data_IF_535085492113
#
_entry.id   IF_535085492113
#
_cell.length_a   1.000
_cell.length_b   1.000
_cell.length_c   1.000
_cell.angle_alpha   90.00
_cell.angle_beta   90.00
_cell.angle_gamma   90.00
#
_symmetry.space_group_name_H-M   'P 1'
#
loop_
_entity.id
_entity.type
_entity.pdbx_description
1 polymer ?
#
# COMPACT_ATOMS: atom_id res chain seq x y z
N UNK A 1 -8.33 8.48 -4.15
CA UNK A 1 -6.60 9.34 -4.56
C UNK A 1 -6.05 8.97 -2.53
N UNK A 2 -4.97 8.75 -2.86
CA UNK A 2 -4.03 9.06 -1.80
C UNK A 2 -2.81 10.27 -1.57
N UNK A 3 -2.41 10.37 -0.70
CA UNK A 3 -1.07 10.92 -0.26
C UNK A 3 0.28 10.45 0.66
N UNK A 4 0.80 10.54 0.04
CA UNK A 4 2.95 9.70 0.62
C UNK A 4 2.37 10.86 1.93
N UNK A 5 2.06 10.18 3.70
CA UNK A 5 2.15 10.96 4.46
C UNK A 5 3.66 10.17 5.69
N UNK A 6 4.50 9.45 4.72
CA UNK A 6 5.69 9.08 5.51
C UNK A 6 6.83 8.17 5.07
N UNK A 7 7.81 8.27 4.92
CA UNK A 7 8.57 7.04 4.76
C UNK A 7 9.77 6.80 5.43
N UNK A 8 10.06 5.47 5.82
CA UNK A 8 11.02 4.96 6.36
C UNK A 8 11.98 4.08 5.49
N UNK A 9 12.97 3.98 6.60
CA UNK A 9 13.89 2.85 5.77
C UNK A 9 13.69 1.19 6.94
N UNK A 10 13.29 0.43 6.38
CA UNK A 10 12.80 -1.06 7.22
C UNK A 10 14.32 -1.46 7.50
N UNK A 11 14.43 -1.95 8.93
CA UNK A 11 15.75 -2.65 8.76
C UNK A 11 15.56 -4.55 9.21
N UNK A 12 16.09 -5.44 8.70
CA UNK A 12 15.67 -6.53 8.99
C UNK A 12 14.57 -7.93 8.07
N UNK A 13 14.21 -7.63 7.23
CA UNK A 13 13.42 -8.03 6.12
C UNK A 13 13.95 -8.26 4.75
N UNK A 14 14.60 -7.62 4.67
CA UNK A 14 15.49 -7.67 2.60
C UNK A 14 14.44 -6.26 2.31
N UNK A 15 13.31 -5.88 2.70
CA UNK A 15 12.75 -4.43 2.42
C UNK A 15 13.84 -3.93 2.38
N UNK A 16 14.15 -2.54 1.95
CA UNK A 16 14.76 -1.20 2.84
C UNK A 16 13.93 -0.17 2.75
N UNK A 17 12.78 -0.13 2.54
CA UNK A 17 12.01 1.12 1.70
C UNK A 17 10.45 0.83 2.38
N UNK A 18 9.79 1.39 2.86
CA UNK A 18 8.40 1.87 2.95
C UNK A 18 8.20 3.15 2.93
N UNK A 19 7.03 3.43 1.73
CA UNK A 19 6.27 4.57 1.55
C UNK A 19 4.95 4.60 1.93
N UNK A 20 4.36 5.51 3.33
CA UNK A 20 2.98 4.98 3.48
C UNK A 20 2.34 6.19 3.05
N UNK A 21 0.72 5.41 2.25
CA UNK A 21 -0.50 6.20 2.29
C UNK A 21 -1.41 6.42 3.23
N UNK A 22 -2.26 7.56 3.61
CA UNK A 22 -3.12 8.00 4.27
C UNK A 22 -4.20 7.26 3.79
N UNK A 23 -3.84 6.06 3.79
CA UNK A 23 -4.89 5.41 3.79
C UNK A 23 -5.63 5.10 5.84
N UNK A 24 -6.91 4.68 5.84
CA UNK A 24 -8.52 5.24 5.28
C UNK A 24 -8.11 7.12 5.38
N UNK A 25 -8.53 7.60 4.23
CA UNK A 25 -9.62 8.98 4.16
C UNK A 25 -11.14 8.78 4.56
N UNK A 26 -11.07 10.23 4.48
CA UNK A 26 -12.89 10.13 4.65
C UNK A 26 -13.65 9.84 3.49
N UNK A 27 -12.73 9.64 2.95
CA UNK A 27 -13.25 8.95 1.18
C UNK A 27 -13.69 7.33 1.34
N UNK A 28 -12.29 6.87 1.89
CA UNK A 28 -12.30 5.54 2.48
C UNK A 28 -13.84 5.06 3.23
N UNK A 29 -13.49 5.86 4.11
CA UNK A 29 -14.96 5.57 5.11
C UNK A 29 -16.08 5.84 4.42
N UNK A 30 -16.13 6.76 3.61
CA UNK A 30 -17.82 6.91 3.04
C UNK A 30 -17.83 5.65 2.08
N UNK A 31 -17.27 5.15 1.36
CA UNK A 31 -17.03 4.28 0.21
C UNK A 31 -17.44 2.84 1.24
N UNK A 32 -16.39 2.27 2.51
CA UNK A 32 -16.99 1.62 3.00
C UNK A 32 -18.20 1.16 3.99
N UNK A 33 -19.06 2.82 4.79
CA UNK A 33 -20.17 2.68 4.57
C UNK A 33 -21.31 2.28 3.84
N UNK A 34 -20.94 2.65 2.53
CA UNK A 34 -21.73 2.76 1.30
C UNK A 34 -21.51 1.59 1.29
N UNK A 35 -20.81 0.65 1.06
CA UNK A 35 -20.64 -1.23 1.12
C UNK A 35 -21.28 -1.74 1.95
N UNK A 36 -21.21 -0.91 3.34
CA UNK A 36 -22.12 -1.68 4.30
C UNK A 36 -23.58 -1.69 4.29
N UNK A 37 -23.98 -0.95 4.16
CA UNK A 37 -25.48 -0.20 3.53
C UNK A 37 -26.15 -0.81 2.48
N UNK A 38 -25.04 -0.97 1.47
CA UNK A 38 -25.88 -1.54 0.38
C UNK A 38 -25.43 -3.03 0.39
N UNK A 39 -25.27 -3.38 1.75
CA UNK A 39 -24.67 -5.35 1.89
C UNK A 39 -23.60 -5.75 0.80
N UNK A 40 -22.85 -5.06 0.09
CA UNK A 40 -21.82 -5.57 -0.16
C UNK A 40 -20.53 -6.13 0.67
N UNK A 41 -20.57 -5.84 1.84
CA UNK A 41 -19.42 -6.37 2.69
C UNK A 41 -20.49 -5.94 4.28
N UNK A 42 -20.50 -7.39 5.25
CA UNK A 42 -20.76 -7.05 6.60
C UNK A 42 -20.43 -6.25 7.25
N UNK A 43 -21.34 -5.89 8.10
CA UNK A 43 -21.57 -4.60 9.36
C UNK A 43 -20.42 -4.71 9.93
N UNK A 44 -19.73 -5.91 10.71
CA UNK A 44 -18.62 -6.40 11.55
C UNK A 44 -17.35 -6.30 10.89
N UNK A 45 -17.13 -6.28 9.47
CA UNK A 45 -15.74 -6.15 9.13
C UNK A 45 -15.23 -4.47 8.88
N UNK A 46 -14.04 -5.07 9.73
CA UNK A 46 -13.10 -3.55 9.48
C UNK A 46 -12.80 -2.59 8.28
N UNK A 47 -12.79 -1.40 8.34
CA UNK A 47 -12.00 -0.54 7.07
C UNK A 47 -10.67 -1.09 7.07
N UNK A 48 -10.17 -1.89 8.03
CA UNK A 48 -8.64 -1.86 7.73
C UNK A 48 -7.81 -0.55 8.17
N UNK A 49 -6.49 -0.54 7.59
CA UNK A 49 -5.44 0.66 8.10
C UNK A 49 -4.00 0.18 7.46
N UNK A 50 -2.78 1.19 7.37
CA UNK A 50 -1.52 0.76 7.67
C UNK A 50 -1.11 0.09 6.02
N UNK A 51 -1.37 0.82 4.94
CA UNK A 51 -1.20 0.90 3.66
C UNK A 51 0.20 1.42 3.32
N UNK A 52 0.49 0.68 2.43
CA UNK A 52 2.10 1.47 1.59
C UNK A 52 2.51 0.81 0.56
N UNK A 53 3.26 1.40 0.10
CA UNK A 53 4.26 0.83 -1.23
C UNK A 53 5.71 0.42 -0.58
N UNK A 54 5.87 -0.65 -0.98
CA UNK A 54 7.44 -1.07 0.03
C UNK A 54 7.72 -2.49 -1.51
N UNK A 55 8.81 -2.78 -0.46
CA UNK A 55 9.75 -4.16 -1.74
C UNK A 55 9.55 -5.26 -1.51
N UNK A 56 9.90 -6.03 -2.14
CA UNK A 56 9.97 -8.02 -1.61
C UNK A 56 10.89 -8.35 -0.32
N UNK A 57 10.48 -9.11 0.13
CA UNK A 57 11.74 -9.75 0.93
C UNK A 57 13.27 -9.81 0.10
N UNK A 58 14.17 -9.72 0.52
CA UNK A 58 15.49 -10.37 -0.32
C UNK A 58 15.10 -11.89 -0.54
N UNK A 59 15.64 -11.29 -2.13
CA UNK A 59 15.62 -12.63 -3.32
C UNK A 59 14.06 -12.77 -3.65
N UNK A 60 13.35 -12.21 -3.13
CA UNK A 60 11.95 -12.63 -3.49
C UNK A 60 11.44 -12.07 -4.48
N UNK A 61 12.22 -11.26 -5.59
CA UNK A 61 11.76 -10.86 -7.30
C UNK A 61 10.74 -11.71 -7.82
N UNK A 62 10.79 -12.76 -7.18
CA UNK A 62 9.53 -13.79 -8.35
C UNK A 62 8.15 -13.22 -7.13
N UNK A 63 8.05 -13.02 -6.67
CA UNK A 63 6.46 -12.47 -5.90
C UNK A 63 6.12 -12.17 -7.02
N UNK A 64 6.55 -10.70 -7.74
CA UNK A 64 6.46 -9.93 -8.79
C UNK A 64 6.11 -10.22 -10.08
N UNK A 65 7.69 -10.93 -10.41
CA UNK A 65 7.64 -11.68 -12.04
C UNK A 65 6.14 -12.60 -12.04
N UNK A 66 6.05 -13.64 -11.10
CA UNK A 66 4.79 -14.56 -10.90
C UNK A 66 3.39 -13.74 -10.70
N UNK A 67 3.62 -12.73 -10.53
CA UNK A 67 2.16 -11.78 -9.39
C UNK A 67 1.29 -12.95 -8.90
N UNK A 68 2.21 -12.95 -7.63
CA UNK A 68 1.74 -13.49 -6.77
C UNK A 68 0.95 -12.52 -6.00
N UNK A 69 -0.21 -13.07 -5.44
CA UNK A 69 -1.03 -12.07 -4.75
C UNK A 69 -0.33 -12.32 -2.56
N UNK A 70 0.57 -11.87 -2.87
CA UNK A 70 1.69 -11.98 -1.18
C UNK A 70 1.05 -10.77 -0.29
N UNK A 71 0.47 -9.72 -0.37
CA UNK A 71 0.30 -9.14 0.33
C UNK A 71 -1.19 -8.95 1.15
N UNK A 72 -1.44 -8.53 2.23
CA UNK A 72 -2.40 -8.15 2.52
C UNK A 72 -3.09 -6.96 2.22
N UNK A 73 -2.50 -6.02 1.01
CA UNK A 73 -3.19 -5.11 0.59
C UNK A 73 -2.49 -3.68 0.00
N UNK A 74 -0.92 -3.95 1.31
CA UNK A 74 0.10 -3.21 0.38
C UNK A 74 0.47 -3.40 -1.31
N UNK A 75 0.85 -2.21 -1.65
CA UNK A 75 1.39 -2.59 -2.81
C UNK A 75 2.37 -2.78 -3.26
N UNK A 76 3.10 -4.13 -3.49
CA UNK A 76 4.84 -4.32 -3.31
C UNK A 76 5.10 -4.29 -4.54
N UNK A 77 6.15 -3.89 -4.98
CA UNK A 77 7.18 -3.90 -6.10
C UNK A 77 8.51 -4.53 -6.06
N UNK A 78 9.00 -5.15 -6.84
CA UNK A 78 11.34 -5.60 -6.79
C UNK A 78 11.62 -4.17 -5.83
N UNK A 79 12.76 -5.08 -5.37
CA UNK A 79 13.26 -3.58 -4.62
C UNK A 79 14.04 -2.62 -4.52
N UNK A 80 14.73 -2.96 -6.23
CA UNK A 80 14.96 -1.89 -7.51
C UNK A 80 14.15 -0.66 -7.32
N UNK A 81 12.66 -1.39 -8.08
CA UNK A 81 11.70 -0.15 -8.19
C UNK A 81 11.53 0.41 -7.19
N UNK A 82 11.58 -0.05 -5.77
CA UNK A 82 11.07 0.72 -4.58
C UNK A 82 12.29 1.56 -4.49
N UNK A 83 13.32 1.18 -4.33
CA UNK A 83 14.28 1.84 -4.39
C UNK A 83 14.64 3.77 -5.70
N UNK A 84 14.61 3.42 -7.07
CA UNK A 84 13.84 4.08 -7.57
C UNK A 84 12.85 5.02 -7.68
N UNK A 85 11.75 5.19 -7.13
CA UNK A 85 10.56 5.76 -6.95
C UNK A 85 11.15 6.43 -5.42
N UNK A 86 11.49 5.77 -4.40
CA UNK A 86 11.58 6.52 -3.44
C UNK A 86 12.70 7.96 -3.52
N UNK A 87 13.31 7.59 -4.10
CA UNK A 87 14.06 9.42 -4.71
C UNK A 87 13.50 10.14 -5.16
N UNK A 88 12.29 10.21 -5.81
CA UNK A 88 11.70 11.19 -6.47
C UNK A 88 9.86 11.26 -5.29
N UNK A 89 9.62 10.56 -4.76
CA UNK A 89 8.48 10.90 -4.12
C UNK A 89 8.47 11.57 -2.43
N UNK A 90 8.27 12.61 -2.23
CA UNK A 90 8.12 13.16 -0.93
C UNK A 90 6.65 13.15 -0.21
N UNK A 91 6.74 13.47 0.39
CA UNK A 91 5.77 13.82 1.50
C UNK A 91 4.67 14.65 1.25
N UNK A 92 3.96 14.07 0.73
CA UNK A 92 2.45 14.79 0.02
C UNK A 92 2.39 14.50 -1.26
N UNK A 93 3.23 13.91 -1.70
CA UNK A 93 3.15 13.46 -3.36
C UNK A 93 1.50 12.22 -3.57
N UNK A 94 0.84 12.99 -4.65
CA UNK A 94 -0.56 12.20 -4.49
C UNK A 94 -0.01 10.40 -5.11
N UNK A 95 -0.85 9.83 -4.78
CA UNK A 95 -1.20 8.20 -5.00
C UNK A 95 -2.52 7.93 -4.96
N UNK A 96 -2.29 7.24 -6.42
CA UNK A 96 -3.96 7.55 -7.51
C UNK A 96 -3.52 5.65 -8.01
N UNK A 97 -4.40 4.69 -7.10
CA UNK A 97 -4.66 3.42 -7.54
C UNK A 97 -6.03 3.01 -8.22
N UNK A 98 -5.73 2.45 -9.88
CA UNK A 98 -6.70 2.52 -10.50
C UNK A 98 -6.52 1.05 -10.91
N UNK A 99 -8.10 0.68 -11.41
CA UNK A 99 -8.37 -0.60 -11.91
C UNK A 99 -7.67 -1.05 -13.03
#
# INVERSE_FOLDING_TARGET
MFRVFSKNLITGIGSSKFIWIDYPRPESWREHFQAKFSGHINWQLPIGGEIGIHGVPAGQDSLIEKRLNWTLGCISLKNHDVDEIYSFVDTGTVVEIVP
#
